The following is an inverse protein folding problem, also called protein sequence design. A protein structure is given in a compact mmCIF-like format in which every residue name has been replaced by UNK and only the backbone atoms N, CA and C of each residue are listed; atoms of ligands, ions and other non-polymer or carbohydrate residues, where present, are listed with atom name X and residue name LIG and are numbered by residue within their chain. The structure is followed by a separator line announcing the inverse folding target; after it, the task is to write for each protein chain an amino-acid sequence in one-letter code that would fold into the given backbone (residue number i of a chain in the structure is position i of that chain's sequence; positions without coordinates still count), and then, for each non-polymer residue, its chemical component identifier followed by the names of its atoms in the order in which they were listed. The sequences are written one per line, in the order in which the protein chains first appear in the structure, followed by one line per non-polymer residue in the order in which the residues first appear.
data_IF_458283186710
#
_entry.id   IF_458283186710
#
_cell.length_a   1.000
_cell.length_b   1.000
_cell.length_c   1.000
_cell.angle_alpha   90.00
_cell.angle_beta   90.00
_cell.angle_gamma   90.00
#
_symmetry.space_group_name_H-M   'P 1'
#
loop_
_entity.id
_entity.type
_entity.pdbx_description
1 polymer ?
#
# COMPACT_ATOMS: atom_id res chain seq x y z
N UNK A 1 13.48 -16.92 -18.01
CA UNK A 1 12.93 -16.05 -18.73
C UNK A 1 11.36 -15.74 -17.79
N UNK A 2 10.69 -14.48 -17.59
CA UNK A 2 9.60 -14.23 -17.27
C UNK A 2 8.21 -14.21 -17.94
N UNK A 3 7.14 -15.54 -17.99
CA UNK A 3 5.87 -15.60 -18.92
C UNK A 3 5.28 -14.16 -19.19
N UNK A 4 5.28 -13.45 -19.60
CA UNK A 4 4.70 -12.02 -20.01
C UNK A 4 3.27 -12.46 -20.25
N UNK A 5 3.25 -13.08 -21.51
CA UNK A 5 2.18 -13.52 -22.41
C UNK A 5 0.88 -14.65 -21.35
N UNK A 6 1.16 -15.31 -20.93
CA UNK A 6 0.22 -16.19 -19.85
C UNK A 6 -0.60 -15.16 -19.02
N UNK A 7 0.18 -14.30 -18.55
CA UNK A 7 -1.26 -13.21 -17.49
C UNK A 7 -2.02 -12.32 -18.40
N UNK A 8 -1.92 -12.59 -19.42
CA UNK A 8 -3.48 -12.36 -20.89
C UNK A 8 -4.36 -13.04 -21.06
N UNK A 9 -3.67 -14.32 -20.52
CA UNK A 9 -5.09 -15.78 -21.45
C UNK A 9 -5.25 -16.09 -20.01
N UNK A 10 -5.46 -15.04 -18.68
CA UNK A 10 -6.13 -15.43 -17.71
C UNK A 10 -7.33 -14.69 -17.02
N UNK A 11 -8.61 -14.98 -17.31
CA UNK A 11 -10.08 -14.63 -17.19
C UNK A 11 -9.76 -14.04 -15.48
N UNK A 12 -10.49 -12.54 -15.54
CA UNK A 12 -10.28 -11.41 -15.07
C UNK A 12 -10.82 -12.13 -13.24
N UNK A 13 -10.40 -12.33 -12.42
CA UNK A 13 -10.91 -12.72 -11.03
C UNK A 13 -9.97 -12.49 -9.93
N UNK A 14 -10.73 -12.37 -8.35
CA UNK A 14 -9.96 -12.26 -7.35
C UNK A 14 -9.95 -13.33 -6.60
N UNK A 15 -9.01 -13.41 -5.95
CA UNK A 15 -7.82 -14.35 -5.46
C UNK A 15 -8.67 -14.45 -3.98
N UNK A 16 -8.15 -15.55 -3.46
CA UNK A 16 -8.39 -15.60 -1.87
C UNK A 16 -7.91 -14.66 -0.89
N UNK A 17 -8.76 -13.52 0.21
CA UNK A 17 -8.79 -13.11 1.16
C UNK A 17 -7.22 -13.40 1.53
N UNK A 18 -6.38 -12.51 2.47
CA UNK A 18 -5.05 -12.80 2.58
C UNK A 18 -4.98 -11.46 3.40
N UNK A 19 -3.76 -11.71 4.41
CA UNK A 19 -3.02 -10.48 5.04
C UNK A 19 -1.74 -10.40 4.67
N UNK A 20 -1.35 -11.01 3.38
CA UNK A 20 0.44 -11.46 2.89
C UNK A 20 0.90 -9.69 2.59
N UNK A 21 1.90 -9.06 3.26
CA UNK A 21 2.25 -8.00 2.84
C UNK A 21 3.52 -8.15 1.47
N UNK A 22 3.81 -8.76 1.16
CA UNK A 22 4.60 -9.06 0.32
C UNK A 22 3.64 -8.73 -1.42
N UNK A 23 4.52 -8.06 -2.35
CA UNK A 23 3.67 -7.70 -3.73
C UNK A 23 2.91 -6.53 -3.77
N UNK A 24 2.53 -5.97 -2.63
CA UNK A 24 1.61 -5.05 -2.35
C UNK A 24 2.47 -3.49 -3.49
N UNK A 25 1.61 -2.99 -4.04
CA UNK A 25 1.90 -2.00 -5.17
C UNK A 25 0.43 -1.15 -4.86
N UNK A 26 0.46 0.25 -4.75
CA UNK A 26 -0.86 1.01 -4.82
C UNK A 26 -1.39 1.55 -5.93
N UNK A 27 -0.44 1.57 -7.25
CA UNK A 27 -0.43 1.67 -8.07
C UNK A 27 -1.52 1.00 -9.03
N UNK A 28 -2.34 0.25 -8.53
CA UNK A 28 -3.65 -0.62 -9.10
C UNK A 28 -4.17 -1.39 -8.00
N UNK A 29 -4.71 -0.27 -7.43
CA UNK A 29 -5.06 -0.46 -5.84
C UNK A 29 -6.27 0.43 -5.27
N UNK A 30 -7.31 -0.66 -5.12
CA UNK A 30 -8.87 -0.10 -4.35
C UNK A 30 -9.45 -0.68 -3.16
N UNK A 31 -9.24 0.72 -2.00
CA UNK A 31 -10.24 0.68 -1.17
C UNK A 31 -11.02 1.08 -0.45
N UNK A 32 -12.03 0.78 0.09
CA UNK A 32 -13.49 1.64 0.90
C UNK A 32 -13.09 2.47 1.45
N UNK A 33 -13.40 3.35 1.17
CA UNK A 33 -13.46 5.04 1.77
C UNK A 33 -13.30 4.66 3.30
N UNK A 34 -14.50 3.77 3.80
CA UNK A 34 -14.49 3.41 5.35
C UNK A 34 -13.24 3.07 5.89
N UNK A 35 -12.60 2.03 5.41
CA UNK A 35 -11.61 1.15 5.54
C UNK A 35 -10.73 2.14 5.57
N UNK A 36 -10.06 2.78 4.31
CA UNK A 36 -9.23 4.12 4.29
C UNK A 36 -9.50 5.24 5.53
N UNK A 37 -10.48 5.54 5.79
CA UNK A 37 -10.86 6.73 6.68
C UNK A 37 -10.22 6.20 7.78
N UNK A 38 -10.64 4.39 8.39
CA UNK A 38 -10.42 3.88 9.90
C UNK A 38 -8.77 4.01 9.91
N UNK A 39 -8.34 3.91 8.97
CA UNK A 39 -6.52 3.67 9.23
C UNK A 39 -5.85 5.21 9.48
N UNK A 40 -6.44 6.22 8.63
CA UNK A 40 -6.30 7.68 8.51
C UNK A 40 -5.32 7.59 7.67
N UNK A 41 -5.44 7.08 5.99
CA UNK A 41 -5.27 7.20 4.93
C UNK A 41 -3.98 6.70 4.97
N UNK A 42 -2.80 7.37 3.92
CA UNK A 42 -1.40 7.35 3.63
C UNK A 42 -0.83 8.07 4.91
N UNK A 43 0.44 7.38 5.40
CA UNK A 43 1.46 8.12 6.61
C UNK A 43 2.13 8.72 5.77
N UNK A 44 2.07 10.70 5.45
CA UNK A 44 2.57 11.27 5.22
C UNK A 44 4.35 11.62 5.55
N UNK A 45 4.82 10.80 6.64
CA UNK A 45 5.88 10.75 7.34
C UNK A 45 6.96 10.10 5.82
N UNK A 46 6.09 9.22 5.23
CA UNK A 46 7.24 8.61 3.49
C UNK A 46 7.40 9.57 2.88
N UNK A 47 8.59 9.86 2.62
CA UNK A 47 9.06 10.84 1.93
C UNK A 47 10.13 9.95 0.78
N UNK A 48 10.52 10.24 -0.67
CA UNK A 48 11.21 9.56 -1.21
C UNK A 48 10.38 7.97 -1.70
N UNK A 49 11.50 7.15 -2.33
CA UNK A 49 10.98 5.99 -2.64
C UNK A 49 10.76 5.35 -1.27
N UNK A 50 9.46 4.21 -1.28
CA UNK A 50 9.10 3.17 -0.46
C UNK A 50 8.56 3.21 0.53
N UNK A 51 8.15 2.03 0.97
CA UNK A 51 7.51 1.60 2.13
C UNK A 51 6.52 2.09 2.66
N UNK A 52 5.60 3.49 1.70
CA UNK A 52 3.87 3.90 2.17
C UNK A 52 3.22 2.32 1.78
N UNK A 53 3.00 2.00 0.72
CA UNK A 53 2.20 1.36 0.40
C UNK A 53 2.62 -0.04 1.19
N UNK A 54 3.61 -0.79 1.93
CA UNK A 54 3.40 -1.75 2.96
C UNK A 54 3.00 -1.11 3.94
N UNK A 55 3.22 0.09 4.54
CA UNK A 55 2.59 0.95 5.62
C UNK A 55 1.03 0.60 5.54
N UNK A 56 0.57 1.17 4.81
CA UNK A 56 -0.95 1.58 4.48
C UNK A 56 -1.47 -0.04 4.69
N UNK A 57 -1.33 -0.73 3.79
CA UNK A 57 -1.54 -2.78 4.26
C UNK A 57 -1.20 -3.11 5.13
N UNK A 58 -0.07 -2.98 5.97
CA UNK A 58 -0.04 -3.17 7.48
C UNK A 58 -1.10 -2.97 8.14
N UNK A 59 -1.52 -1.36 8.59
CA UNK A 59 -2.58 -0.95 9.11
C UNK A 59 -3.54 -1.39 8.76
N UNK A 60 -3.96 -1.09 7.92
CA UNK A 60 -5.27 -2.12 7.20
C UNK A 60 -5.50 -3.55 7.59
N UNK A 61 -4.30 -4.17 7.93
CA UNK A 61 -4.26 -5.87 8.46
C UNK A 61 -4.48 -5.60 10.10
N UNK A 62 -3.86 -4.72 10.38
CA UNK A 62 -3.75 -4.80 11.91
C UNK A 62 -5.81 -4.15 12.22
N UNK A 63 -5.96 -3.70 11.46
CA UNK A 63 -7.14 -3.35 11.57
C UNK A 63 -8.56 -3.90 11.30
N UNK A 64 -8.08 -5.84 10.83
CA UNK A 64 -8.73 -6.65 10.90
C UNK A 64 -9.03 -6.93 8.89
N UNK A 65 -8.54 -6.36 8.34
CA UNK A 65 -8.79 -6.29 6.97
C UNK A 65 -7.93 -7.19 6.21
N UNK A 66 -8.49 -7.69 5.38
CA UNK A 66 -8.04 -8.32 3.96
C UNK A 66 -7.90 -7.76 2.73
N UNK A 67 -6.75 -8.03 1.98
CA UNK A 67 -6.85 -7.73 0.68
C UNK A 67 -7.40 -9.31 -0.21
N UNK A 68 -7.67 -9.10 -1.81
CA UNK A 68 -7.75 -10.06 -2.86
C UNK A 68 -6.72 -9.47 -3.52
N UNK A 69 -6.29 -10.09 -4.28
CA UNK A 69 -5.65 -9.95 -5.70
C UNK A 69 -6.32 -10.20 -6.58
N UNK A 70 -6.26 -8.99 -7.41
CA UNK A 70 -6.92 -9.06 -8.74
C UNK A 70 -6.25 -10.05 -9.38
N UNK A 71 -6.65 -10.74 -10.65
CA UNK A 71 -5.64 -11.69 -11.66
C UNK A 71 -6.28 -11.35 -12.91
N UNK A 72 -5.66 -11.48 -13.82
CA UNK A 72 -6.41 -11.14 -15.43
C UNK A 72 -6.04 -10.28 -15.72
N UNK A 73 -5.58 -8.90 -15.05
CA UNK A 73 -6.04 -7.54 -15.27
C UNK A 73 -4.07 -7.29 -15.36
N UNK A 74 -3.62 -7.28 -16.68
CA UNK A 74 -2.05 -6.41 -16.71
C UNK A 74 -2.15 -5.07 -16.48
N UNK A 75 -1.38 -3.90 -15.95
CA UNK A 75 -0.82 -2.96 -16.16
C UNK A 75 0.52 -3.09 -17.05
N UNK A 76 0.76 -2.04 -17.42
CA UNK A 76 1.67 -1.60 -17.92
C UNK A 76 2.39 -0.44 -17.76
N UNK A 77 3.75 -0.53 -17.33
CA UNK A 77 4.54 0.65 -16.37
C UNK A 77 5.08 1.32 -17.55
N UNK A 78 4.97 2.52 -17.67
CA UNK A 78 5.64 3.30 -18.84
C UNK A 78 6.71 3.64 -18.15
N UNK A 79 7.55 3.52 -18.89
CA UNK A 79 9.50 3.83 -18.56
C UNK A 79 9.80 5.05 -18.24
N UNK A 80 10.66 4.74 -16.91
CA UNK A 80 11.18 6.35 -16.68
C UNK A 80 12.55 5.65 -15.70
N UNK A 81 13.04 6.95 -15.69
CA UNK A 81 14.55 6.50 -14.69
C UNK A 81 14.31 6.67 -13.72
N UNK A 82 14.61 5.58 -12.93
CA UNK A 82 14.18 5.04 -10.89
C UNK A 82 14.62 5.83 -10.73
N UNK A 83 13.81 6.80 -9.53
CA UNK A 83 13.94 7.33 -7.93
C UNK A 83 14.96 7.15 -7.10
N UNK A 84 15.60 8.10 -6.63
CA UNK A 84 16.32 7.69 -5.65
C UNK A 84 15.86 7.18 -4.63
N UNK A 85 16.62 6.16 -3.88
CA UNK A 85 16.61 5.45 -2.32
C UNK A 85 17.15 5.48 -1.72
N UNK A 86 17.88 6.76 -1.35
CA UNK A 86 17.91 7.36 -0.18
C UNK A 86 17.02 7.65 0.98
N UNK A 87 16.24 7.94 1.02
CA UNK A 87 15.17 7.62 2.12
C UNK A 87 14.84 6.07 2.34
N UNK A 88 15.28 5.19 1.92
CA UNK A 88 14.53 3.52 1.85
C UNK A 88 15.32 3.50 2.85
N UNK A 89 16.07 3.62 4.18
CA UNK A 89 16.66 3.23 5.24
C UNK A 89 15.54 4.04 6.37
N UNK A 90 15.65 5.35 6.32
CA UNK A 90 14.30 5.89 7.07
C UNK A 90 13.16 5.33 6.97
N UNK A 91 12.34 4.90 5.57
CA UNK A 91 11.14 4.33 5.49
C UNK A 91 11.03 3.09 5.93
N UNK A 92 12.19 2.07 6.00
CA UNK A 92 12.12 1.12 6.65
C UNK A 92 11.95 0.89 8.42
N UNK A 93 12.65 2.09 9.00
CA UNK A 93 12.62 2.44 10.35
C UNK A 93 11.05 2.63 10.57
N UNK A 94 10.36 3.38 9.57
CA UNK A 94 8.86 3.64 9.69
C UNK A 94 7.85 2.24 9.62
N UNK A 95 8.01 1.69 8.95
CA UNK A 95 7.48 0.42 8.46
C UNK A 95 7.51 -0.64 10.16
N UNK A 96 9.06 -0.60 10.00
CA UNK A 96 9.34 -1.24 11.36
C UNK A 96 8.44 -1.12 12.51
N UNK A 97 8.20 0.56 13.19
CA UNK A 97 7.23 0.86 13.97
C UNK A 97 6.48 0.55 13.98
N UNK A 98 5.36 0.71 12.51
CA UNK A 98 4.05 0.42 12.66
C UNK A 98 3.84 -1.59 12.85
N UNK A 99 4.49 -2.59 12.40
CA UNK A 99 4.95 -4.00 12.33
C UNK A 99 5.09 -3.84 13.53
N UNK A 100 5.99 -3.53 14.48
CA UNK A 100 6.48 -3.99 15.96
C UNK A 100 5.21 -3.46 16.89
N UNK A 101 4.81 -2.27 16.74
CA UNK A 101 3.39 -1.40 17.85
C UNK A 101 1.97 -1.99 17.14
N UNK A 102 1.95 -2.78 15.98
CA UNK A 102 0.83 -3.08 15.24
C UNK A 102 -0.08 -2.07 14.98
N UNK A 103 0.51 -0.92 14.75
CA UNK A 103 -0.30 0.57 14.67
C UNK A 103 -1.79 0.35 13.41
N UNK A 104 -2.60 0.82 13.98
CA UNK A 104 -3.72 1.10 13.05
C UNK A 104 -4.00 2.26 12.15
N UNK A 105 -3.96 3.04 13.22
CA UNK A 105 -3.81 4.90 11.78
C UNK A 105 -2.51 5.35 11.92
N UNK A 106 -1.97 5.67 10.84
CA UNK A 106 -1.28 7.11 10.89
C UNK A 106 -0.91 7.50 11.55
N UNK A 107 0.34 8.35 12.19
CA UNK A 107 0.63 9.17 12.45
C UNK A 107 0.11 10.87 12.23
N UNK A 108 0.67 10.66 10.23
CA UNK A 108 -0.08 11.84 9.50
C UNK A 108 -0.63 11.72 8.26
N UNK A 109 -1.51 11.63 8.90
CA UNK A 109 -2.75 11.36 7.53
C UNK A 109 -3.73 12.49 7.28
N UNK A 110 -4.99 11.41 6.78
CA UNK A 110 -5.82 12.55 6.50
C UNK A 110 -6.63 13.43 7.80
N UNK A 111 -6.53 12.85 8.72
CA UNK A 111 -6.94 13.88 9.59
C UNK A 111 -6.50 15.35 10.22
N UNK A 112 -5.43 15.06 9.46
CA UNK A 112 -4.51 16.12 9.77
C UNK A 112 -4.14 17.37 8.37
N UNK A 113 -4.80 16.87 7.48
CA UNK A 113 -5.01 17.45 5.99
C UNK A 113 -6.31 18.55 6.26
N UNK A 114 -7.28 17.97 7.42
CA UNK A 114 -8.24 19.15 7.60
C UNK A 114 -7.44 20.78 8.32
N UNK A 115 -7.98 21.80 7.69
CA UNK A 115 -8.18 22.77 8.79
C UNK A 115 -8.68 22.84 10.23
N UNK A 116 -8.06 22.92 11.28
CA UNK A 116 -8.79 22.85 12.18
C UNK A 116 -10.20 23.99 12.09
N UNK A 117 -11.61 23.45 12.36
CA UNK A 117 -12.71 24.60 11.75
C UNK A 117 -12.88 25.22 13.02
N UNK A 118 -12.21 26.31 13.37
CA UNK A 118 -12.10 27.46 14.05
C UNK A 118 -13.60 28.06 13.58
#
# INVERSE_FOLDING_TARGET
EVNRISPLLIPVHAGRPNQQLRGIRSCHFSCWKSQLMKVNGFDQRYEGWGREDSDLAARLFHAGFKRRNLRGMPVLHLWHEERSRDALARNDGLLAEVLCNRRIRAKNGIAELEPSSE
#
